data_IF_919710194644
#
_entry.id   IF_919710194644
#
_cell.length_a   1.000
_cell.length_b   1.000
_cell.length_c   1.000
_cell.angle_alpha   90.00
_cell.angle_beta   90.00
_cell.angle_gamma   90.00
#
_symmetry.space_group_name_H-M   'P 1'
#
loop_
_entity.id
_entity.type
_entity.pdbx_description
1 polymer ?
#
# COMPACT_ATOMS: atom_id res chain seq x y z
N UNK A 1 22.15 3.37 -6.10
CA UNK A 1 21.76 2.44 -4.85
C UNK A 1 22.43 1.25 -4.79
N UNK A 2 21.91 1.20 -3.33
CA UNK A 2 23.04 -0.14 -2.34
C UNK A 2 22.24 -1.14 -2.52
N UNK A 3 22.89 -2.40 -2.61
CA UNK A 3 21.82 -3.66 -2.38
C UNK A 3 21.24 -3.73 -1.33
N UNK A 4 21.85 -3.49 0.30
CA UNK A 4 20.90 -3.45 1.33
C UNK A 4 19.49 -2.70 1.22
N UNK A 5 19.70 -1.48 0.52
CA UNK A 5 18.22 -0.63 0.90
C UNK A 5 17.22 -1.32 -0.84
N UNK A 6 17.74 -2.14 -2.20
CA UNK A 6 16.68 -2.66 -2.81
C UNK A 6 16.44 -3.85 -2.30
N UNK A 7 17.33 -4.64 -1.37
CA UNK A 7 16.58 -5.73 -0.57
C UNK A 7 15.39 -5.28 0.57
N UNK A 8 15.81 -3.71 1.17
CA UNK A 8 14.43 -3.75 2.20
C UNK A 8 13.56 -3.01 1.29
N UNK A 9 13.96 -1.89 -0.13
CA UNK A 9 12.43 -1.71 -0.72
C UNK A 9 11.66 -3.15 -1.70
N UNK A 10 12.20 -3.94 -1.65
CA UNK A 10 11.55 -5.31 -2.12
C UNK A 10 11.00 -5.77 -1.37
N UNK A 11 11.58 -6.13 0.01
CA UNK A 11 10.67 -6.50 1.12
C UNK A 11 9.84 -5.73 1.35
N UNK A 12 9.59 -4.55 1.93
CA UNK A 12 8.42 -3.42 2.06
C UNK A 12 7.68 -3.37 1.02
N UNK A 13 7.97 -3.06 0.06
CA UNK A 13 7.13 -3.07 -1.34
C UNK A 13 5.74 -4.38 -1.54
N UNK A 14 6.21 -5.70 -1.37
CA UNK A 14 5.66 -7.00 -1.31
C UNK A 14 5.15 -7.08 0.02
N UNK A 15 5.45 -6.26 1.31
CA UNK A 15 4.58 -6.64 2.46
C UNK A 15 3.37 -5.99 2.13
N UNK A 16 3.57 -4.15 1.84
CA UNK A 16 2.55 -3.42 1.60
C UNK A 16 1.58 -3.73 0.84
N UNK A 17 2.20 -4.21 -0.87
CA UNK A 17 1.25 -4.70 -1.75
C UNK A 17 0.05 -5.22 -1.27
N UNK A 18 0.69 -6.66 -0.85
CA UNK A 18 -0.20 -7.39 0.02
C UNK A 18 -1.09 -6.81 1.05
N UNK A 19 -0.79 -6.42 1.51
CA UNK A 19 -1.85 -5.75 2.89
C UNK A 19 -3.08 -4.68 1.77
N UNK A 20 -2.27 -4.00 0.78
CA UNK A 20 -3.44 -3.13 0.12
C UNK A 20 -4.28 -4.21 -0.77
N UNK A 21 -3.95 -4.83 -1.06
CA UNK A 21 -4.34 -5.85 -2.24
C UNK A 21 -5.70 -6.54 -1.04
N UNK A 22 -5.30 -7.05 0.13
CA UNK A 22 -5.96 -7.58 1.17
C UNK A 22 -7.54 -6.40 1.64
N UNK A 23 -6.80 -5.38 1.72
CA UNK A 23 -7.64 -3.78 1.67
C UNK A 23 -8.68 -4.03 0.89
N UNK A 24 -8.39 -4.01 -0.88
CA UNK A 24 -9.44 -4.27 -1.81
C UNK A 24 -10.25 -4.77 -2.08
N UNK A 25 -10.24 -6.16 -1.31
CA UNK A 25 -10.88 -7.23 -1.23
C UNK A 25 -11.64 -7.11 -0.08
N UNK A 26 -10.95 -6.89 1.46
CA UNK A 26 -12.29 -6.49 1.94
C UNK A 26 -13.61 -4.79 2.02
N UNK A 27 -13.08 -4.19 0.88
CA UNK A 27 -13.62 -3.28 0.72
C UNK A 27 -14.65 -3.69 -0.01
N UNK A 28 -14.32 -4.33 -1.14
CA UNK A 28 -15.53 -5.32 -1.72
C UNK A 28 -16.35 -5.91 -0.98
N UNK A 29 -16.21 -6.51 -0.66
CA UNK A 29 -16.52 -7.35 0.66
C UNK A 29 -18.32 -6.82 1.89
N UNK A 30 -17.35 -5.29 2.20
CA UNK A 30 -18.18 -4.74 2.70
C UNK A 30 -19.41 -3.87 2.02
N UNK A 31 -19.13 -3.97 0.43
CA UNK A 31 -19.78 -3.19 -0.11
C UNK A 31 -21.15 -3.94 -0.31
N UNK A 32 -21.09 -5.19 -0.33
CA UNK A 32 -22.20 -6.06 -0.09
C UNK A 32 -22.87 -6.00 0.98
N UNK A 33 -22.34 -5.57 2.21
CA UNK A 33 -23.13 -5.62 3.55
C UNK A 33 -24.27 -4.90 2.99
N UNK A 34 -25.39 -5.35 4.25
CA UNK A 34 -26.48 -4.12 4.55
C UNK A 34 -25.92 -2.30 5.46
N UNK A 35 -26.97 -1.33 5.61
CA UNK A 35 -26.20 -0.53 6.33
C UNK A 35 -25.52 -0.26 7.56
N UNK A 36 -26.34 -1.51 8.40
CA UNK A 36 -25.94 -1.21 9.47
C UNK A 36 -24.12 -1.99 9.46
N UNK A 37 -24.39 -3.24 9.24
CA UNK A 37 -22.97 -3.84 9.04
C UNK A 37 -21.83 -3.03 8.27
N UNK A 38 -22.33 -2.62 7.20
CA UNK A 38 -21.35 -1.68 6.37
C UNK A 38 -20.68 -0.44 7.63
N UNK A 39 -21.42 0.07 7.91
CA UNK A 39 -20.84 1.01 8.71
C UNK A 39 -19.62 0.62 9.57
N UNK A 40 -19.57 -0.60 10.35
CA UNK A 40 -18.75 -1.44 10.82
C UNK A 40 -17.54 -2.11 9.89
N UNK A 41 -18.13 -2.04 8.56
CA UNK A 41 -17.02 -2.92 7.78
C UNK A 41 -16.22 -1.79 7.46
N UNK A 42 -16.72 -0.24 6.90
CA UNK A 42 -16.19 0.60 7.02
C UNK A 42 -15.14 1.00 8.38
N UNK A 43 -15.31 1.05 9.32
CA UNK A 43 -14.61 1.31 10.05
C UNK A 43 -13.31 0.50 10.28
N UNK A 44 -13.40 -1.11 10.07
CA UNK A 44 -12.67 -1.91 9.73
C UNK A 44 -11.30 -1.37 8.84
N UNK A 45 -12.39 -1.16 7.70
CA UNK A 45 -11.06 -0.15 6.29
C UNK A 45 -10.25 0.45 7.13
N UNK A 46 -10.79 1.30 7.45
CA UNK A 46 -10.10 2.30 7.80
C UNK A 46 -8.87 1.73 9.00
N UNK A 47 -8.89 1.17 9.62
CA UNK A 47 -7.74 0.82 10.77
C UNK A 47 -6.94 -0.29 9.94
N UNK A 48 -7.16 -1.07 9.11
CA UNK A 48 -6.41 -1.51 8.25
C UNK A 48 -5.45 -0.75 7.24
N UNK A 49 -6.15 0.36 6.29
CA UNK A 49 -5.33 1.34 6.03
C UNK A 49 -4.69 2.40 6.83
N UNK A 50 -4.74 2.38 8.04
CA UNK A 50 -3.72 3.19 9.17
C UNK A 50 -3.14 2.35 9.29
N UNK A 51 -2.79 0.59 9.57
CA UNK A 51 -1.90 -0.44 9.29
C UNK A 51 -0.54 -0.39 8.51
N UNK A 52 -1.27 -0.37 7.15
CA UNK A 52 -0.90 -0.17 6.45
C UNK A 52 0.47 0.94 6.07
N UNK A 53 -0.09 2.29 6.28
CA UNK A 53 0.14 3.64 6.61
C UNK A 53 1.87 3.77 7.22
N UNK A 54 1.05 3.04 8.45
CA UNK A 54 2.32 2.82 9.20
C UNK A 54 3.58 1.80 8.44
N UNK A 55 3.11 0.62 7.69
CA UNK A 55 3.91 0.30 7.28
C UNK A 55 5.13 0.59 6.23
N UNK A 56 4.15 2.11 5.87
CA UNK A 56 4.72 3.16 4.61
C UNK A 56 5.62 3.87 5.62
N UNK A 57 5.25 4.77 6.33
CA UNK A 57 6.50 5.31 7.68
C UNK A 57 7.83 4.17 7.67
N UNK A 58 7.76 3.06 7.84
CA UNK A 58 8.96 2.47 8.27
C UNK A 58 9.30 2.39 7.21
N UNK A 59 9.01 1.97 5.81
CA UNK A 59 9.46 1.79 4.73
C UNK A 59 10.59 3.05 4.43
N UNK A 60 9.79 3.93 4.51
CA UNK A 60 10.47 5.86 4.55
C UNK A 60 11.43 5.56 5.16
N UNK A 61 11.61 5.01 6.03
CA UNK A 61 12.68 5.48 7.52
C UNK A 61 14.01 4.65 7.37
N UNK A 62 13.50 3.13 6.72
CA UNK A 62 14.71 1.84 6.60
C UNK A 62 14.85 2.16 4.72
N UNK A 63 14.50 2.56 3.96
CA UNK A 63 14.09 2.32 2.63
C UNK A 63 14.32 3.90 2.00
N UNK A 64 15.45 4.39 2.05
CA UNK A 64 15.52 5.76 1.62
C UNK A 64 15.54 6.44 0.60
N UNK A 65 15.96 5.75 -0.09
CA UNK A 65 16.78 6.25 -1.51
C UNK A 65 15.19 6.71 -2.39
N UNK A 66 15.88 8.65 -3.40
CA UNK A 66 15.39 9.04 -3.65
C UNK A 66 14.12 8.94 -4.84
N UNK A 67 14.50 7.63 -5.61
CA UNK A 67 13.60 6.95 -6.30
C UNK A 67 12.19 5.90 -5.66
N UNK A 68 12.03 5.88 -4.56
CA UNK A 68 11.11 5.41 -3.96
C UNK A 68 10.06 6.36 -3.59
N UNK A 69 8.91 6.31 -4.44
CA UNK A 69 8.12 7.28 -3.77
C UNK A 69 6.83 7.02 -2.45
N UNK A 70 7.47 6.86 -1.50
CA UNK A 70 6.90 5.65 -0.12
C UNK A 70 5.77 6.91 -0.29
N UNK A 71 5.92 8.42 0.08
CA UNK A 71 5.01 9.87 0.22
C UNK A 71 3.49 9.33 -0.69
N UNK A 72 4.22 9.31 -2.14
CA UNK A 72 2.62 8.85 -2.90
C UNK A 72 2.22 7.74 -2.51
N UNK A 73 2.79 7.38 -1.96
CA UNK A 73 1.96 5.99 -1.31
C UNK A 73 1.22 6.42 0.13
N UNK A 74 1.31 6.42 0.76
CA UNK A 74 1.10 7.51 1.63
C UNK A 74 0.26 8.24 1.43
N UNK A 75 0.16 9.40 0.46
CA UNK A 75 -1.04 10.06 0.25
C UNK A 75 -2.53 9.44 -0.29
N UNK A 76 -1.89 8.58 -0.84
CA UNK A 76 -3.04 7.42 -1.72
C UNK A 76 -3.84 6.94 -0.49
N UNK A 77 -3.15 6.55 0.32
CA UNK A 77 -3.96 5.46 1.39
C UNK A 77 -4.30 6.54 2.74
N UNK A 78 -3.87 7.35 2.78
CA UNK A 78 -4.94 9.18 3.72
C UNK A 78 -6.26 9.31 2.63
N UNK A 79 -6.13 9.28 1.75
CA UNK A 79 -7.05 9.44 0.88
C UNK A 79 -8.49 8.29 0.68
N UNK A 80 -7.94 7.25 0.61
CA UNK A 80 -8.67 6.06 1.09
C UNK A 80 -9.63 6.36 2.29
N UNK A 81 -8.53 6.27 3.15
CA UNK A 81 -9.29 6.72 4.88
C UNK A 81 -10.02 7.66 4.96
N UNK A 82 -10.13 9.04 4.33
CA UNK A 82 -10.76 10.35 4.17
C UNK A 82 -12.40 9.52 3.04
N UNK A 83 -12.51 9.16 2.63
CA UNK A 83 -13.25 8.32 1.78
C UNK A 83 -14.19 7.20 2.75
N UNK A 84 -13.08 6.09 3.30
CA UNK A 84 -13.84 5.12 4.20
C UNK A 84 -14.85 5.84 5.38
N UNK A 85 -13.91 7.02 6.12
CA UNK A 85 -14.66 7.62 7.11
C UNK A 85 -15.67 8.58 6.50
N UNK A 86 -16.21 8.81 5.63
CA UNK A 86 -17.44 9.35 4.96
C UNK A 86 -18.04 8.97 4.46
N UNK A 87 -17.95 7.59 4.02
CA UNK A 87 -19.10 6.71 4.26
C UNK A 87 -19.12 6.40 2.43
N UNK A 88 -18.29 6.85 1.96
CA UNK A 88 -17.94 6.53 0.47
C UNK A 88 -16.80 5.78 0.29
N UNK A 89 -16.17 4.39 1.09
CA UNK A 89 -15.46 3.66 0.98
C UNK A 89 -15.25 3.17 -0.54
N UNK A 90 -16.21 3.04 -1.46
CA UNK A 90 -15.88 2.34 -2.47
C UNK A 90 -15.51 3.21 -3.35
N UNK A 91 -15.41 4.38 -3.13
CA UNK A 91 -14.31 5.75 -4.24
C UNK A 91 -13.41 5.52 -3.90
N UNK A 92 -12.84 4.93 -2.75
CA UNK A 92 -10.93 4.63 -2.44
C UNK A 92 -10.32 3.75 -3.16
N UNK A 93 -11.47 2.38 -3.87
CA UNK A 93 -10.79 1.55 -4.92
C UNK A 93 -10.11 2.17 -5.98
N UNK A 94 -10.02 3.36 -6.55
CA UNK A 94 -9.37 4.21 -7.42
C UNK A 94 -7.65 4.87 -6.88
N UNK A 95 -8.13 5.26 -5.81
CA UNK A 95 -6.60 5.65 -5.14
C UNK A 95 -6.14 4.05 -4.82
N UNK A 96 -6.96 2.96 -4.12
CA UNK A 96 -5.57 2.05 -3.43
C UNK A 96 -5.50 1.32 -5.13
N UNK A 97 -5.61 1.19 -6.31
CA UNK A 97 -5.15 1.30 -7.25
C UNK A 97 -4.20 1.56 -7.85
N UNK A 98 -3.91 3.00 -7.89
CA UNK A 98 -2.66 3.88 -8.21
C UNK A 98 -2.13 3.62 -7.14
N UNK A 99 -2.14 3.51 -5.80
CA UNK A 99 -0.56 2.84 -4.46
C UNK A 99 -0.59 1.49 -4.85
N UNK A 100 -1.18 0.49 -5.37
CA UNK A 100 -0.39 -0.75 -5.88
C UNK A 100 0.28 -0.68 -6.47
N UNK A 101 -0.14 0.44 -7.67
CA UNK A 101 0.52 0.70 -9.04
C UNK A 101 1.92 1.15 -8.88
N UNK A 102 2.21 2.34 -7.79
CA UNK A 102 3.34 2.64 -7.24
C UNK A 102 4.58 1.91 -6.64
N UNK A 103 3.49 0.98 -5.62
CA UNK A 103 4.16 -0.46 -5.18
C UNK A 103 5.14 -1.03 -5.98
N UNK A 104 4.00 -1.30 -6.81
CA UNK A 104 4.97 -2.39 -8.10
C UNK A 104 5.78 -1.78 -8.38
N UNK A 105 6.04 -1.13 -8.91
CA UNK A 105 6.87 0.55 -9.45
C UNK A 105 8.27 -0.16 -8.66
N UNK A 106 8.11 0.34 -7.31
CA UNK A 106 9.20 0.13 -6.01
C UNK A 106 9.66 -0.75 -6.29
N UNK A 107 8.87 -2.07 -6.49
CA UNK A 107 9.34 -3.86 -5.72
C UNK A 107 9.80 -4.15 -7.40
N UNK A 108 9.41 -3.74 -8.77
CA UNK A 108 9.97 -3.69 -10.03
C UNK A 108 11.54 -3.60 -10.17
N UNK A 109 11.93 -1.81 -9.79
CA UNK A 109 13.06 -1.35 -9.79
C UNK A 109 13.87 -2.12 -9.00
N UNK A 110 13.37 -2.40 -7.52
CA UNK A 110 14.49 -2.77 -6.66
C UNK A 110 14.67 -4.57 -7.46
N UNK A 111 14.18 -4.78 -8.09
CA UNK A 111 14.44 -6.95 -8.40
C UNK A 111 15.16 -6.20 -9.36
N UNK A 112 15.37 -5.66 -10.58
CA UNK A 112 15.97 -4.83 -11.74
C UNK A 112 17.44 -4.63 -11.02
N UNK A 113 17.17 -3.60 -10.03
CA UNK A 113 18.98 -3.63 -9.38
C UNK A 113 19.30 -5.03 -9.18
N UNK A 114 18.72 -5.44 -8.38
CA UNK A 114 19.97 -6.55 -7.84
C UNK A 114 20.10 -7.77 -8.72
N UNK A 115 19.41 -7.84 -10.03
CA UNK A 115 19.12 -8.87 -11.01
C UNK A 115 20.66 -8.12 -11.81
N UNK A 116 20.47 -7.08 -12.10
CA UNK A 116 21.98 -6.43 -12.90
C UNK A 116 22.88 -6.69 -11.86
N UNK A 117 22.62 -6.58 -10.41
CA UNK A 117 24.02 -7.15 -9.72
C UNK A 117 24.32 -8.73 -9.30
N UNK A 118 24.01 -9.51 -10.01
CA UNK A 118 23.48 -10.78 -9.98
C UNK A 118 23.60 -11.62 -8.76
N UNK A 119 22.45 -10.73 -7.83
CA UNK A 119 22.22 -10.87 -6.59
C UNK A 119 20.71 -11.72 -6.30
N UNK A 120 20.12 -12.18 -7.93
CA UNK A 120 18.74 -12.79 -7.81
C UNK A 120 19.39 -14.06 -8.96
N UNK A 121 19.43 -15.03 -8.72
CA UNK A 121 19.69 -15.83 -9.78
C UNK A 121 19.30 -16.95 -9.78
#
# INVERSE_FOLDING_TARGET
MKTGEAILALVQSEKIKSAVISITQTLEMVAGLGPGERAGGEKVIKILLGMAAQEVLLARTIATHKDWDWEGIESLLERSAVLADSGVAQEANIHLARAISLITTIGQRAMTFLEQEHLLQ
#
